data_IF_350611025964
#
_entry.id   IF_350611025964
#
_cell.length_a   1.000
_cell.length_b   1.000
_cell.length_c   1.000
_cell.angle_alpha   90.00
_cell.angle_beta   90.00
_cell.angle_gamma   90.00
#
_symmetry.space_group_name_H-M   'P 1'
#
loop_
_entity.id
_entity.type
_entity.pdbx_description
1 polymer ?
#
# COMPACT_ATOMS: atom_id res chain seq x y z
N UNK A 1 17.66 28.78 -37.61
CA UNK A 1 17.40 28.28 -36.95
C UNK A 1 18.77 28.49 -35.40
N UNK A 2 18.31 28.59 -34.56
CA UNK A 2 19.96 28.79 -33.25
C UNK A 2 19.77 27.00 -32.90
N UNK A 3 20.99 26.62 -32.46
CA UNK A 3 21.01 25.01 -31.80
C UNK A 3 20.80 25.70 -30.64
N UNK A 4 20.01 25.27 -29.63
CA UNK A 4 19.39 25.42 -28.35
C UNK A 4 20.04 24.59 -27.37
N UNK A 5 20.96 23.57 -27.37
CA UNK A 5 21.85 22.11 -27.10
C UNK A 5 21.96 21.60 -27.64
N UNK A 6 22.88 20.65 -27.34
CA UNK A 6 23.13 19.46 -27.65
C UNK A 6 22.74 18.25 -26.76
N UNK A 7 22.71 16.74 -27.07
CA UNK A 7 22.34 15.95 -26.73
C UNK A 7 23.42 14.78 -26.48
N UNK A 8 24.36 14.30 -25.54
CA UNK A 8 25.45 13.21 -25.55
C UNK A 8 25.20 12.22 -25.26
N UNK A 9 25.54 11.28 -25.31
CA UNK A 9 25.35 9.66 -25.04
C UNK A 9 25.05 9.82 -23.21
N UNK A 10 26.24 10.44 -22.20
CA UNK A 10 25.98 10.73 -20.84
C UNK A 10 24.40 11.68 -20.69
N UNK A 11 24.19 12.26 -21.30
CA UNK A 11 22.97 12.53 -20.95
C UNK A 11 21.42 11.72 -20.94
N UNK A 12 21.63 10.86 -22.28
CA UNK A 12 20.85 10.02 -22.41
C UNK A 12 21.00 8.81 -21.53
N UNK A 13 22.13 8.47 -20.69
CA UNK A 13 22.42 7.38 -19.99
C UNK A 13 21.62 7.80 -18.64
N UNK A 14 21.78 9.07 -18.31
CA UNK A 14 21.55 9.81 -17.22
C UNK A 14 20.03 9.98 -16.90
N UNK A 15 19.17 10.35 -18.50
CA UNK A 15 18.22 10.05 -18.50
C UNK A 15 16.90 8.66 -18.22
N UNK A 16 17.36 7.62 -18.66
CA UNK A 16 17.49 6.35 -18.70
C UNK A 16 17.48 5.85 -17.52
N UNK A 17 18.32 6.13 -17.08
CA UNK A 17 18.65 5.84 -15.17
C UNK A 17 17.89 6.04 -14.35
N UNK A 18 16.84 7.53 -14.41
CA UNK A 18 15.86 7.95 -14.24
C UNK A 18 14.27 6.89 -14.15
N UNK A 19 14.82 5.94 -15.13
CA UNK A 19 12.92 5.43 -15.63
C UNK A 19 12.96 4.64 -14.35
N UNK A 20 11.68 4.48 -14.02
CA UNK A 20 10.86 3.67 -12.98
C UNK A 20 11.35 2.49 -13.65
N UNK A 21 11.46 1.39 -14.60
CA UNK A 21 11.86 0.54 -14.97
C UNK A 21 13.57 0.09 -14.87
N UNK A 22 14.40 1.14 -15.05
CA UNK A 22 15.78 0.91 -14.79
C UNK A 22 16.22 0.71 -13.04
N UNK A 23 15.43 1.69 -12.68
CA UNK A 23 15.46 1.64 -11.13
C UNK A 23 14.51 0.25 -10.87
N UNK A 24 13.87 -0.45 -10.69
CA UNK A 24 13.76 -1.93 -10.25
C UNK A 24 14.83 -2.76 -11.08
N UNK A 25 14.95 -2.79 -12.28
CA UNK A 25 16.33 -3.66 -12.67
C UNK A 25 17.60 -3.41 -11.72
N UNK A 26 18.09 -2.07 -11.02
CA UNK A 26 18.98 -1.80 -10.67
C UNK A 26 18.55 -2.14 -9.14
N UNK A 27 17.57 -2.29 -8.42
CA UNK A 27 17.41 -2.57 -7.24
C UNK A 27 17.71 -4.53 -7.00
N UNK A 28 16.94 -5.34 -7.94
CA UNK A 28 17.50 -6.68 -8.17
C UNK A 28 18.43 -6.98 -8.19
N UNK A 29 19.67 -5.77 -8.85
CA UNK A 29 21.21 -6.18 -9.00
C UNK A 29 21.78 -6.10 -7.59
N UNK A 30 21.61 -5.02 -6.68
CA UNK A 30 22.20 -5.24 -5.11
C UNK A 30 22.55 -6.04 -4.16
N UNK A 31 23.84 -6.22 -4.29
CA UNK A 31 24.19 -7.84 -3.28
C UNK A 31 23.13 -7.38 -2.20
N UNK A 32 23.43 -6.14 -1.19
CA UNK A 32 23.04 -6.33 0.19
C UNK A 32 22.26 -4.78 0.21
N UNK A 33 21.81 -4.24 1.46
CA UNK A 33 21.70 -3.56 2.17
C UNK A 33 21.34 -2.06 1.65
N UNK A 34 22.84 -2.09 1.62
CA UNK A 34 23.85 -1.01 1.76
C UNK A 34 23.48 -0.44 0.02
N UNK A 35 23.90 -1.04 -0.38
CA UNK A 35 23.50 -1.08 -2.15
C UNK A 35 22.24 -0.62 -2.58
N UNK A 36 21.41 -1.15 -1.39
CA UNK A 36 19.65 -0.53 -1.56
C UNK A 36 19.62 0.53 -1.84
N UNK A 37 20.17 1.01 -0.22
CA UNK A 37 20.50 2.08 0.47
C UNK A 37 20.57 3.42 -0.74
N UNK A 38 21.80 2.97 -1.46
CA UNK A 38 22.63 3.34 -2.51
C UNK A 38 21.50 3.76 -3.50
N UNK A 39 20.47 3.53 -3.74
CA UNK A 39 19.91 4.04 -5.10
C UNK A 39 18.14 5.12 -4.46
N UNK A 40 18.45 5.32 -3.43
CA UNK A 40 17.51 6.46 -2.68
C UNK A 40 17.42 7.81 -3.28
N UNK A 41 18.81 8.00 -4.08
CA UNK A 41 18.78 9.85 -4.91
C UNK A 41 17.95 9.10 -6.17
N UNK A 42 17.99 7.83 -7.13
CA UNK A 42 17.50 7.99 -8.17
C UNK A 42 16.20 7.46 -7.73
N UNK A 43 15.80 6.99 -6.96
CA UNK A 43 14.59 7.00 -6.45
C UNK A 43 13.48 8.15 -6.24
N UNK A 44 14.24 9.06 -5.84
CA UNK A 44 13.87 10.73 -5.50
C UNK A 44 14.18 11.20 -6.85
N UNK A 45 15.09 11.28 -7.59
CA UNK A 45 15.13 11.73 -9.21
C UNK A 45 14.07 11.09 -9.67
N UNK A 46 13.70 9.66 -10.02
CA UNK A 46 12.55 9.52 -10.63
C UNK A 46 11.45 9.99 -10.24
N UNK A 47 11.01 10.11 -9.29
CA UNK A 47 9.76 10.91 -8.64
C UNK A 47 9.82 12.18 -9.28
N UNK A 48 10.70 13.06 -8.86
CA UNK A 48 10.85 14.29 -9.25
C UNK A 48 10.70 14.90 -11.11
N UNK A 49 11.06 13.43 -11.29
CA UNK A 49 10.97 13.27 -13.08
C UNK A 49 9.77 13.45 -12.97
N UNK A 50 9.27 12.81 -12.95
CA UNK A 50 7.38 11.58 -13.71
C UNK A 50 6.55 13.55 -12.83
N UNK A 51 7.13 13.89 -11.80
CA UNK A 51 6.06 15.30 -11.56
C UNK A 51 6.23 15.99 -12.49
N UNK A 52 7.60 16.87 -12.98
CA UNK A 52 7.95 17.35 -13.75
C UNK A 52 7.49 17.58 -15.25
N UNK A 53 7.48 16.26 -15.83
CA UNK A 53 6.92 16.04 -16.96
C UNK A 53 5.65 15.84 -16.53
N UNK A 54 4.75 16.12 -15.66
CA UNK A 54 3.05 15.94 -15.75
C UNK A 54 2.48 14.81 -15.55
N UNK A 55 2.92 13.71 -15.35
CA UNK A 55 2.51 12.51 -15.20
C UNK A 55 1.28 12.85 -14.35
N UNK A 56 0.43 11.43 -14.66
CA UNK A 56 -1.01 11.77 -13.44
C UNK A 56 -0.68 10.99 -12.16
N UNK A 57 -1.28 11.51 -11.33
CA UNK A 57 -1.11 11.10 -10.03
C UNK A 57 -1.07 9.68 -10.04
N UNK A 58 -2.07 9.22 -10.55
CA UNK A 58 -1.93 7.10 -10.85
C UNK A 58 -0.79 7.00 -11.57
N UNK A 59 0.18 7.48 -12.59
CA UNK A 59 0.92 6.98 -12.99
C UNK A 59 2.48 6.85 -12.02
N UNK A 60 2.19 8.38 -11.00
CA UNK A 60 3.49 8.42 -10.13
C UNK A 60 3.10 7.75 -9.06
N UNK A 61 1.57 7.01 -8.49
CA UNK A 61 1.61 5.98 -7.36
C UNK A 61 1.63 4.82 -7.44
N UNK A 62 1.48 4.40 -9.00
CA UNK A 62 2.27 2.92 -9.72
C UNK A 62 3.46 2.62 -9.41
N UNK A 63 4.13 3.94 -10.68
CA UNK A 63 5.34 3.56 -10.79
C UNK A 63 6.18 3.45 -8.85
N UNK A 64 5.58 4.31 -7.66
CA UNK A 64 6.26 4.08 -6.69
C UNK A 64 6.10 3.07 -6.00
N UNK A 65 4.83 2.64 -5.95
CA UNK A 65 4.29 1.56 -5.74
C UNK A 65 5.06 -0.05 -5.79
N UNK A 66 5.09 0.20 -7.70
CA UNK A 66 6.28 -0.82 -8.57
C UNK A 66 7.83 -0.74 -7.61
N UNK A 67 8.03 0.39 -7.60
CA UNK A 67 9.22 0.44 -6.85
C UNK A 67 9.75 -0.61 -5.18
N UNK A 68 8.58 -0.07 -4.60
CA UNK A 68 8.35 -0.13 -3.20
C UNK A 68 8.09 -1.90 -3.12
N UNK A 69 7.12 -2.10 -3.96
CA UNK A 69 7.44 -3.81 -4.10
C UNK A 69 8.59 -4.59 -4.46
N UNK A 70 9.39 -3.92 -4.90
CA UNK A 70 10.83 -3.83 -5.64
C UNK A 70 11.81 -4.55 -4.56
N UNK A 71 11.87 -3.33 -3.90
CA UNK A 71 12.66 -3.01 -1.97
C UNK A 71 12.56 -4.12 -1.70
N UNK A 72 11.43 -4.31 -1.31
CA UNK A 72 10.52 -5.71 -0.52
C UNK A 72 10.90 -6.89 -1.15
N UNK A 73 10.67 -7.26 -2.17
CA UNK A 73 11.29 -8.85 -2.96
C UNK A 73 12.65 -8.73 -2.53
N UNK A 74 13.67 -7.77 -3.34
CA UNK A 74 15.10 -7.85 -3.13
C UNK A 74 15.71 -8.25 -1.47
N UNK A 75 15.00 -7.07 -0.64
CA UNK A 75 15.12 -7.76 0.84
C UNK A 75 14.88 -9.34 1.07
N UNK A 76 13.30 -9.43 0.84
CA UNK A 76 13.05 -10.88 1.48
C UNK A 76 13.83 -11.70 0.83
N UNK A 77 14.45 -11.55 -0.69
CA UNK A 77 15.42 -12.59 -1.15
C UNK A 77 16.70 -12.49 -0.63
N UNK A 78 17.12 -11.63 0.15
CA UNK A 78 18.55 -11.22 0.58
C UNK A 78 18.04 -12.06 2.37
N UNK A 79 17.17 -12.19 3.23
CA UNK A 79 16.80 -12.39 3.79
C UNK A 79 16.63 -13.63 3.98
N UNK A 80 16.05 -14.46 2.66
CA UNK A 80 16.11 -15.81 2.15
C UNK A 80 17.63 -16.16 2.35
N UNK A 81 18.28 -15.84 1.41
CA UNK A 81 19.48 -16.04 1.26
C UNK A 81 20.47 -16.14 3.17
N UNK A 82 20.29 -15.13 3.68
CA UNK A 82 20.68 -14.93 4.87
C UNK A 82 20.56 -15.98 5.99
N UNK A 83 18.86 -16.39 6.08
CA UNK A 83 18.62 -17.66 7.05
C UNK A 83 18.19 -19.00 6.35
N UNK A 84 18.25 -19.06 5.59
CA UNK A 84 18.10 -20.56 4.78
C UNK A 84 16.78 -20.49 4.10
N UNK A 85 15.99 -21.45 3.38
CA UNK A 85 14.77 -21.63 3.14
C UNK A 85 13.51 -21.29 4.68
N UNK A 86 12.51 -20.78 3.65
CA UNK A 86 11.42 -20.74 5.03
C UNK A 86 10.81 -21.41 5.35
N UNK A 87 11.02 -22.22 6.55
CA UNK A 87 10.39 -23.55 7.21
C UNK A 87 9.30 -24.24 6.82
N UNK A 88 8.16 -23.34 6.49
CA UNK A 88 7.26 -23.26 5.68
C UNK A 88 6.57 -22.27 4.40
N UNK A 89 5.56 -22.43 3.63
CA UNK A 89 4.99 -21.43 2.73
C UNK A 89 4.66 -19.94 3.49
N UNK A 90 5.14 -19.07 2.87
CA UNK A 90 4.15 -17.49 3.09
C UNK A 90 4.36 -16.72 2.17
N UNK A 91 3.61 -15.44 2.56
CA UNK A 91 2.96 -14.19 1.61
C UNK A 91 3.66 -13.40 2.46
N UNK A 92 4.38 -12.31 2.04
CA UNK A 92 4.84 -11.22 2.33
C UNK A 92 4.17 -10.41 1.61
N UNK A 93 3.06 -9.63 2.72
CA UNK A 93 1.33 -8.29 2.75
C UNK A 93 2.61 -7.13 2.32
N UNK A 94 2.23 -6.45 0.95
CA UNK A 94 1.41 -4.83 1.27
C UNK A 94 0.21 -4.80 1.69
N UNK A 95 0.02 -3.86 2.68
CA UNK A 95 -1.38 -3.03 3.42
C UNK A 95 -1.60 -1.80 2.69
N UNK A 96 -2.45 -1.01 2.32
CA UNK A 96 -2.56 0.65 2.22
C UNK A 96 -2.39 1.01 0.92
N UNK A 97 -1.21 2.10 0.82
CA UNK A 97 -0.90 2.88 -0.23
C UNK A 97 -0.49 1.71 -1.34
N UNK A 98 0.79 1.16 -1.02
CA UNK A 98 1.23 0.12 -1.80
C UNK A 98 0.43 -0.64 -2.55
N UNK A 99 -0.64 -1.47 -1.79
CA UNK A 99 -1.02 -2.83 -2.14
C UNK A 99 -2.48 -1.65 -3.51
N UNK A 100 -2.59 -0.58 -2.79
CA UNK A 100 -3.62 -0.06 -3.83
C UNK A 100 -2.67 0.71 -5.05
N UNK A 101 -1.03 0.66 -5.46
CA UNK A 101 -0.42 1.35 -6.68
C UNK A 101 -0.65 2.58 -6.39
N UNK A 102 -0.99 3.31 -5.31
CA UNK A 102 -1.22 4.40 -4.75
C UNK A 102 0.06 5.77 -4.13
N UNK A 103 1.17 4.96 -3.88
CA UNK A 103 2.31 4.83 -2.98
C UNK A 103 2.77 6.37 -3.27
N UNK A 104 3.50 7.16 -2.73
CA UNK A 104 4.23 8.30 -2.85
C UNK A 104 5.43 8.07 -2.21
N UNK A 105 6.82 8.88 -2.31
CA UNK A 105 7.98 8.66 -2.31
C UNK A 105 8.52 8.26 -0.32
N UNK A 106 7.50 9.75 -0.05
CA UNK A 106 7.70 9.61 1.82
C UNK A 106 6.60 8.41 2.62
N UNK A 107 6.55 7.67 2.86
CA UNK A 107 5.68 6.53 3.22
C UNK A 107 6.18 5.56 4.52
N UNK A 108 5.34 5.34 4.96
CA UNK A 108 5.33 4.21 6.25
C UNK A 108 5.00 2.76 5.67
N UNK A 109 5.76 1.89 6.59
CA UNK A 109 5.45 0.20 6.46
C UNK A 109 4.56 -0.10 7.00
N UNK A 110 3.36 -0.36 5.57
CA UNK A 110 2.12 -1.25 6.02
C UNK A 110 2.33 -2.73 5.05
N UNK A 111 2.91 -3.30 6.24
CA UNK A 111 2.88 -4.89 6.18
C UNK A 111 2.39 -6.21 6.79
N UNK A 112 2.58 -7.23 6.51
CA UNK A 112 2.66 -8.35 7.19
C UNK A 112 2.54 -9.53 7.03
N UNK A 113 2.97 -10.74 7.07
CA UNK A 113 3.07 -11.94 6.87
C UNK A 113 1.75 -12.74 7.09
N UNK A 114 1.50 -13.59 5.82
CA UNK A 114 0.41 -14.77 5.85
C UNK A 114 1.23 -16.03 5.79
N UNK A 115 1.16 -16.69 6.99
CA UNK A 115 1.84 -18.18 6.73
C UNK A 115 1.12 -19.60 6.79
N UNK A 116 1.31 -20.22 5.92
CA UNK A 116 1.00 -21.83 5.68
C UNK A 116 0.52 -22.53 6.95
N UNK A 117 -1.13 -22.83 6.94
CA UNK A 117 -1.54 -23.27 8.12
C UNK A 117 -0.60 -24.71 8.90
N UNK A 118 0.06 -25.42 8.24
CA UNK A 118 1.35 -25.67 8.92
C UNK A 118 2.29 -24.94 9.67
N UNK A 119 2.51 -23.78 9.90
CA UNK A 119 3.02 -23.26 10.61
C UNK A 119 3.12 -23.79 12.05
N UNK A 120 3.95 -23.90 12.88
CA UNK A 120 3.80 -24.34 14.31
C UNK A 120 4.98 -23.26 14.80
N UNK A 121 4.27 -22.43 16.20
CA UNK A 121 4.82 -21.02 16.61
C UNK A 121 5.95 -21.23 17.45
N UNK A 122 6.12 -22.78 17.78
CA UNK A 122 7.62 -23.34 18.94
C UNK A 122 8.49 -23.18 17.78
N UNK A 123 8.49 -23.57 16.76
CA UNK A 123 9.87 -24.35 15.72
C UNK A 123 9.54 -23.14 14.91
N UNK A 124 8.40 -22.48 14.29
CA UNK A 124 8.92 -21.35 13.28
C UNK A 124 9.16 -20.52 13.76
N UNK A 125 8.33 -19.54 14.51
CA UNK A 125 8.23 -18.19 14.87
C UNK A 125 9.26 -17.37 14.84
N UNK A 126 10.65 -17.90 15.32
CA UNK A 126 12.15 -17.56 15.22
C UNK A 126 12.46 -17.14 13.53
N UNK A 127 12.27 -17.79 12.64
CA UNK A 127 12.93 -17.89 11.42
C UNK A 127 11.61 -16.55 10.98
N UNK A 128 10.71 -16.53 11.21
CA UNK A 128 9.90 -15.27 10.49
C UNK A 128 9.69 -14.07 11.48
N UNK A 129 9.82 -14.18 12.40
CA UNK A 129 10.79 -12.85 13.16
C UNK A 129 11.52 -12.39 12.72
N UNK A 130 12.95 -12.97 12.68
CA UNK A 130 14.33 -12.40 12.07
C UNK A 130 14.04 -11.84 10.47
N UNK A 131 13.25 -12.48 9.82
CA UNK A 131 12.81 -12.09 8.50
C UNK A 131 11.87 -11.12 8.06
N UNK A 132 11.25 -10.88 8.85
CA UNK A 132 10.63 -9.80 9.23
C UNK A 132 11.34 -8.22 9.81
N UNK A 133 11.82 -8.90 10.71
CA UNK A 133 12.55 -8.00 11.29
C UNK A 133 13.55 -7.24 9.61
N UNK A 134 14.27 -7.88 9.96
CA UNK A 134 15.60 -7.67 8.48
C UNK A 134 15.15 -6.79 7.38
N UNK A 135 13.75 -7.62 6.87
CA UNK A 135 12.71 -6.56 5.52
C UNK A 135 12.92 -5.44 6.41
N UNK A 136 12.10 -5.01 7.64
CA UNK A 136 11.40 -3.97 7.97
C UNK A 136 12.86 -3.13 8.09
N UNK A 137 13.88 -3.45 9.07
CA UNK A 137 15.15 -2.54 8.90
C UNK A 137 15.65 -1.88 7.78
N UNK A 138 15.46 -3.10 6.64
CA UNK A 138 16.41 -2.66 5.30
C UNK A 138 15.34 -2.04 4.34
N UNK A 139 14.13 -2.24 5.18
CA UNK A 139 12.98 -1.10 3.97
C UNK A 139 13.31 0.41 4.73
N UNK A 140 13.79 0.35 6.12
CA UNK A 140 13.65 1.68 6.77
C UNK A 140 14.82 2.15 5.96
N UNK A 141 16.28 1.67 6.38
CA UNK A 141 17.09 2.14 5.93
C UNK A 141 16.75 2.42 4.08
N UNK A 142 15.86 2.10 3.69
CA UNK A 142 15.30 2.34 1.93
C UNK A 142 14.65 3.60 2.28
N UNK A 143 14.53 4.66 3.49
CA UNK A 143 13.61 5.53 3.26
C UNK A 143 11.99 5.30 3.81
N UNK A 144 11.86 4.31 3.87
CA UNK A 144 10.28 3.72 4.23
C UNK A 144 10.64 3.37 5.64
N UNK A 145 9.81 5.15 6.64
CA UNK A 145 9.69 4.84 8.08
C UNK A 145 8.72 3.93 8.24
N UNK A 146 9.05 3.05 9.94
CA UNK A 146 8.69 2.13 10.23
C UNK A 146 7.33 2.92 11.10
N UNK A 147 6.10 2.05 10.60
CA UNK A 147 4.73 2.25 10.83
C UNK A 147 4.75 2.69 12.45
N UNK A 148 4.65 4.13 12.87
CA UNK A 148 4.02 3.86 14.29
C UNK A 148 2.69 3.56 15.09
N UNK A 149 2.01 2.97 13.95
CA UNK A 149 0.43 2.13 14.67
C UNK A 149 0.98 0.29 14.46
N UNK A 150 2.69 -0.05 14.40
CA UNK A 150 2.93 -0.98 14.30
C UNK A 150 2.23 -2.52 13.46
N UNK A 151 2.02 -1.65 12.61
CA UNK A 151 0.87 -2.26 11.17
C UNK A 151 2.27 -2.84 10.29
N UNK A 152 3.29 -3.82 11.15
CA UNK A 152 4.34 -4.85 10.51
C UNK A 152 4.57 -5.72 10.52
N UNK A 153 5.03 -6.70 9.97
CA UNK A 153 5.19 -8.25 9.81
C UNK A 153 6.12 -8.23 11.21
N UNK A 154 6.70 -7.38 11.57
CA UNK A 154 7.51 -7.44 12.89
C UNK A 154 6.75 -7.68 14.49
N UNK A 155 5.43 -6.73 14.26
CA UNK A 155 4.49 -7.37 14.92
C UNK A 155 4.18 -8.89 14.91
N UNK A 156 4.23 -9.68 15.84
CA UNK A 156 3.65 -10.93 16.00
C UNK A 156 1.88 -11.20 15.66
N UNK A 157 1.37 -9.96 15.80
CA UNK A 157 -0.10 -10.01 15.76
C UNK A 157 -0.33 -10.06 14.07
N UNK A 158 0.67 -9.64 13.09
CA UNK A 158 0.30 -9.64 12.05
C UNK A 158 1.29 -10.33 10.90
N UNK A 159 2.13 -11.53 11.80
CA UNK A 159 2.62 -12.76 11.56
C UNK A 159 1.93 -13.87 11.87
N UNK A 160 0.99 -14.58 11.19
CA UNK A 160 0.07 -15.08 11.51
C UNK A 160 -0.09 -16.41 10.26
N UNK A 161 -0.92 -17.23 10.47
CA UNK A 161 -1.77 -18.39 9.84
C UNK A 161 -2.72 -17.92 8.87
N UNK A 162 -3.07 -18.71 7.89
CA UNK A 162 -4.14 -18.05 6.89
C UNK A 162 -5.14 -18.57 7.98
N UNK A 163 -5.41 -19.24 8.24
CA UNK A 163 -6.65 -19.76 9.20
C UNK A 163 -6.95 -18.55 10.07
N UNK A 164 -6.15 -18.38 10.77
CA UNK A 164 -5.97 -16.94 11.79
C UNK A 164 -6.64 -15.58 11.30
N UNK A 165 -5.78 -15.43 9.61
CA UNK A 165 -6.04 -13.93 9.39
C UNK A 165 -7.54 -14.17 8.47
N UNK A 166 -8.08 -15.07 8.08
CA UNK A 166 -9.64 -15.60 7.57
C UNK A 166 -10.27 -15.61 9.28
N UNK A 167 -10.17 -15.51 9.96
CA UNK A 167 -10.90 -15.37 11.64
C UNK A 167 -10.56 -13.94 11.51
N UNK A 168 -9.78 -13.36 11.54
CA UNK A 168 -9.52 -12.01 11.71
C UNK A 168 -10.63 -10.99 11.38
N UNK A 169 -10.73 -11.18 9.79
CA UNK A 169 -11.52 -10.92 8.94
C UNK A 169 -12.97 -11.27 9.03
N UNK A 170 -12.96 -12.10 9.48
CA UNK A 170 -14.62 -12.56 9.55
C UNK A 170 -14.81 -11.57 10.72
N UNK A 171 -13.88 -11.64 12.11
CA UNK A 171 -14.69 -11.27 13.11
C UNK A 171 -15.04 -9.88 13.02
N UNK A 172 -13.55 -8.99 11.86
CA UNK A 172 -13.98 -7.51 11.90
C UNK A 172 -15.56 -7.13 11.21
N UNK A 173 -15.63 -8.07 10.15
CA UNK A 173 -16.72 -7.90 9.36
C UNK A 173 -18.19 -8.03 10.12
N UNK A 174 -18.07 -9.40 11.31
CA UNK A 174 -19.04 -10.19 11.76
C UNK A 174 -19.91 -9.11 13.03
N UNK A 175 -18.63 -8.75 13.42
CA UNK A 175 -18.50 -7.88 14.92
C UNK A 175 -17.68 -6.48 14.62
N UNK A 176 -18.48 -5.27 13.76
CA UNK A 176 -17.42 -4.46 13.60
C UNK A 176 -17.23 -3.58 15.30
N UNK A 177 -16.46 -2.61 15.08
CA UNK A 177 -16.36 -1.93 16.34
C UNK A 177 -15.00 -0.49 16.09
N UNK A 178 -14.89 0.34 16.59
CA UNK A 178 -14.07 0.97 16.58
C UNK A 178 -12.34 0.69 15.66
N UNK A 179 -11.70 -0.39 16.56
CA UNK A 179 -10.82 -0.79 16.42
C UNK A 179 -10.74 -1.87 15.06
N UNK A 180 -11.83 -2.61 14.91
CA UNK A 180 -11.98 -4.10 14.00
C UNK A 180 -11.94 -2.87 12.36
N UNK A 181 -13.05 -1.77 12.73
CA UNK A 181 -13.16 -0.86 11.73
C UNK A 181 -11.82 -0.25 11.04
N UNK A 182 -10.66 0.10 11.83
CA UNK A 182 -9.84 0.99 11.43
C UNK A 182 -8.33 -0.67 10.88
N UNK A 183 -8.66 -1.51 11.44
CA UNK A 183 -7.69 -2.73 10.72
C UNK A 183 -8.52 -3.24 9.70
N UNK A 184 -9.69 -2.69 9.25
CA UNK A 184 -10.38 -3.09 8.00
C UNK A 184 -10.03 -2.10 6.89
N UNK A 185 -10.03 -0.61 7.24
CA UNK A 185 -8.82 0.42 6.30
C UNK A 185 -7.74 0.28 6.19
N UNK A 186 -7.39 -0.80 6.71
CA UNK A 186 -5.56 -1.10 6.60
C UNK A 186 -5.66 -2.27 5.54
N UNK A 187 -6.05 -3.57 6.24
CA UNK A 187 -5.88 -4.42 5.58
C UNK A 187 -6.85 -5.03 4.58
N UNK A 188 -7.76 -4.24 3.81
CA UNK A 188 -8.99 -4.60 3.02
C UNK A 188 -8.59 -3.50 2.10
N UNK A 189 -7.11 -3.24 1.83
CA UNK A 189 -6.39 -3.19 0.83
C UNK A 189 -4.84 -3.94 1.30
N UNK A 190 -5.19 -5.17 0.41
CA UNK A 190 -4.45 -5.86 0.80
C UNK A 190 -3.42 -6.86 -0.38
N UNK A 191 -2.11 -6.82 -1.06
CA UNK A 191 -1.61 -7.20 -2.02
C UNK A 191 -0.16 -8.20 -1.69
N UNK A 192 -0.36 -9.58 -2.49
CA UNK A 192 0.63 -10.02 -2.48
C UNK A 192 1.67 -10.03 -2.83
N UNK A 193 2.77 -9.87 -2.11
CA UNK A 193 4.39 -8.87 -2.77
C UNK A 193 5.47 -10.26 -3.04
N UNK A 194 5.58 -11.05 -2.49
CA UNK A 194 6.33 -12.06 -2.37
C UNK A 194 6.12 -13.33 -2.36
N UNK A 195 6.65 -14.39 -2.21
CA UNK A 195 6.47 -16.04 -1.38
C UNK A 195 5.37 -16.71 -2.38
N UNK A 196 4.47 -17.67 -1.23
CA UNK A 196 3.04 -17.80 -1.89
C UNK A 196 1.72 -17.00 -2.00
N UNK A 197 2.19 -16.26 -3.49
CA UNK A 197 0.91 -15.53 -3.57
C UNK A 197 -0.90 -15.63 -3.00
N UNK A 198 -0.81 -17.19 -3.62
CA UNK A 198 -2.09 -17.45 -3.46
C UNK A 198 -2.93 -17.59 -2.10
N UNK A 199 -2.02 -17.57 -0.93
CA UNK A 199 -2.33 -17.30 0.16
C UNK A 199 -3.08 -15.89 0.40
N UNK A 200 -2.50 -15.00 -0.21
CA UNK A 200 -3.32 -13.40 -0.25
C UNK A 200 -4.63 -13.71 -0.86
N UNK A 201 -4.25 -14.13 -1.94
CA UNK A 201 -5.42 -14.35 -3.12
C UNK A 201 -7.06 -14.99 -2.18
N UNK A 202 -6.79 -15.86 -1.56
CA UNK A 202 -7.25 -17.04 -0.53
C UNK A 202 -8.01 -15.29 -0.12
N UNK A 203 -7.79 -14.62 1.25
CA UNK A 203 -7.81 -13.28 1.57
C UNK A 203 -8.73 -12.89 0.72
N UNK A 204 -8.13 -12.20 -0.39
CA UNK A 204 -9.07 -11.16 -1.00
C UNK A 204 -10.59 -11.92 -1.52
N UNK A 205 -10.85 -13.14 -1.77
CA UNK A 205 -11.83 -14.00 -2.36
C UNK A 205 -12.63 -14.08 -0.73
N UNK A 206 -12.07 -14.67 0.48
CA UNK A 206 -13.37 -14.48 1.62
C UNK A 206 -13.40 -13.17 1.70
N UNK A 207 -13.14 -11.64 1.40
CA UNK A 207 -13.37 -10.58 2.06
C UNK A 207 -14.38 -10.51 0.94
N UNK A 208 -14.21 -10.58 -0.62
CA UNK A 208 -15.49 -10.00 -1.46
C UNK A 208 -16.36 -10.48 -1.12
N UNK A 209 -16.30 -12.25 -0.79
CA UNK A 209 -17.45 -12.60 -0.78
C UNK A 209 -18.62 -12.09 0.29
N UNK A 210 -16.97 -12.01 1.70
CA UNK A 210 -18.31 -11.79 2.98
C UNK A 210 -18.64 -10.52 3.59
N UNK A 211 -17.90 -9.68 2.58
CA UNK A 211 -18.13 -8.26 3.16
C UNK A 211 -19.59 -7.36 1.75
N UNK A 212 -19.46 -8.32 0.58
CA UNK A 212 -20.74 -7.93 0.17
C UNK A 212 -22.03 -8.77 0.63
N UNK A 213 -22.05 -9.77 0.95
CA UNK A 213 -23.18 -10.16 2.12
C UNK A 213 -23.65 -9.62 3.74
N UNK A 214 -22.11 -8.60 4.20
CA UNK A 214 -22.79 -7.77 5.59
C UNK A 214 -23.13 -6.46 5.43
N UNK A 215 -24.49 -5.88 4.98
CA UNK A 215 -24.80 -4.91 5.30
C UNK A 215 -24.62 -4.24 6.42
N UNK A 216 -24.94 -4.41 7.69
CA UNK A 216 -24.35 -3.88 8.52
C UNK A 216 -23.09 -3.32 8.73
N UNK A 217 -21.88 -4.03 8.22
CA UNK A 217 -20.57 -3.58 8.28
C UNK A 217 -20.44 -2.77 7.18
N UNK A 218 -21.27 -2.59 5.96
CA UNK A 218 -20.61 -2.14 5.23
C UNK A 218 -21.29 0.10 6.00
N UNK A 219 -22.72 -0.36 6.46
CA UNK A 219 -22.93 0.65 6.84
C UNK A 219 -22.35 1.25 8.02
N UNK A 220 -21.59 0.64 8.57
CA UNK A 220 -20.44 0.91 10.04
C UNK A 220 -19.36 1.34 9.32
N UNK A 221 -18.67 0.81 8.13
CA UNK A 221 -17.66 1.38 7.48
C UNK A 221 -17.95 2.57 7.05
N UNK A 222 -18.86 2.72 6.02
CA UNK A 222 -19.68 4.26 5.32
C UNK A 222 -19.81 4.88 6.76
N UNK A 223 -20.39 5.07 7.84
CA UNK A 223 -20.24 5.95 8.68
C UNK A 223 -18.80 6.19 9.71
N UNK A 224 -17.60 5.27 9.41
CA UNK A 224 -16.39 5.54 9.95
C UNK A 224 -16.09 6.50 8.93
N UNK A 225 -16.30 6.27 7.49
CA UNK A 225 -16.15 7.47 6.77
C UNK A 225 -16.22 8.56 7.17
N UNK A 226 -17.23 9.25 6.93
CA UNK A 226 -18.35 10.03 7.14
C UNK A 226 -17.68 10.66 8.35
N UNK A 227 -16.66 10.02 9.41
CA UNK A 227 -15.86 11.06 10.40
C UNK A 227 -15.27 11.92 9.87
N UNK A 228 -14.46 11.89 8.97
CA UNK A 228 -13.62 12.63 7.99
C UNK A 228 -14.19 13.40 7.81
N UNK A 229 -14.45 14.50 7.58
CA UNK A 229 -15.23 15.97 7.48
C UNK A 229 -14.38 16.51 6.13
N UNK A 230 -14.81 17.26 5.04
CA UNK A 230 -13.82 17.83 4.17
C UNK A 230 -13.11 19.34 5.12
N UNK A 231 -11.86 19.79 4.38
CA UNK A 231 -11.84 20.73 5.28
C UNK A 231 -11.94 21.97 4.88
N UNK A 232 -13.52 22.03 5.29
CA UNK A 232 -14.26 23.35 4.73
C UNK A 232 -15.44 24.18 5.83
N UNK A 233 -14.94 24.91 6.02
CA UNK A 233 -16.30 25.73 6.66
C UNK A 233 -17.39 26.05 6.26
N UNK A 234 -17.97 26.90 7.08
CA UNK A 234 -19.72 27.08 6.75
C UNK A 234 -19.85 28.03 5.22
N UNK A 235 -18.95 29.00 4.92
CA UNK A 235 -18.72 29.43 3.62
C UNK A 235 -17.96 29.21 2.27
N UNK A 236 -17.79 27.81 2.85
CA UNK A 236 -17.15 26.61 1.78
C UNK A 236 -15.44 27.33 1.63
N UNK A 237 -15.01 27.74 2.59
CA UNK A 237 -13.57 28.39 2.61
C UNK A 237 -12.50 26.94 3.44
N UNK A 238 -12.02 27.17 2.98
CA UNK A 238 -10.95 25.80 3.52
C UNK A 238 -10.36 26.42 4.80
N UNK A 239 -10.84 25.66 6.09
CA UNK A 239 -10.08 25.85 7.46
C UNK A 239 -8.88 25.13 7.74
N UNK A 240 -8.22 25.63 8.22
CA UNK A 240 -6.81 25.33 8.07
C UNK A 240 -6.38 24.72 9.85
N UNK A 241 -5.50 23.76 9.86
CA UNK A 241 -5.32 23.52 10.88
C UNK A 241 -3.66 23.73 11.45
N UNK A 242 -3.64 23.94 13.18
CA UNK A 242 -3.10 24.68 13.00
C UNK A 242 -1.93 23.31 13.69
N UNK A 243 -0.28 22.99 12.79
CA UNK A 243 0.41 22.16 13.83
C UNK A 243 0.95 22.80 14.94
N UNK A 244 1.37 21.50 15.49
CA UNK A 244 2.63 22.01 16.69
C UNK A 244 3.95 23.35 16.83
N UNK A 245 4.12 23.53 15.44
CA UNK A 245 4.75 24.42 14.73
C UNK A 245 3.96 25.92 14.38
N UNK A 246 2.51 25.86 14.79
CA UNK A 246 2.19 27.21 14.28
C UNK A 246 1.82 27.32 13.29
N UNK A 247 2.17 26.66 12.18
CA UNK A 247 1.62 26.72 10.77
C UNK A 247 0.68 26.40 10.20
N UNK A 248 0.09 27.09 9.37
CA UNK A 248 -1.47 27.08 8.60
C UNK A 248 -1.42 25.67 7.74
N UNK A 249 -2.03 24.97 8.08
CA UNK A 249 -1.78 23.95 6.93
C UNK A 249 -3.37 23.06 7.20
N UNK A 250 -3.00 22.71 5.39
CA UNK A 250 -4.53 21.89 4.76
C UNK A 250 -4.12 20.55 5.32
N UNK A 251 -4.44 19.46 5.80
CA UNK A 251 -4.63 18.22 6.02
C UNK A 251 -5.21 17.35 4.66
N UNK A 252 -4.59 17.62 3.36
CA UNK A 252 -5.51 16.90 2.67
C UNK A 252 -5.19 15.39 2.42
N UNK A 253 -4.44 14.49 3.39
CA UNK A 253 -4.33 13.26 3.10
C UNK A 253 -5.34 12.95 4.24
N UNK A 254 -5.66 13.15 5.34
CA UNK A 254 -6.61 12.72 6.27
C UNK A 254 -8.02 13.57 6.19
N UNK A 255 -8.34 14.33 5.10
CA UNK A 255 -9.37 15.49 4.91
C UNK A 255 -9.66 15.22 3.83
N UNK A 256 -8.87 14.94 2.92
CA UNK A 256 -8.66 14.77 1.61
C UNK A 256 -9.12 13.40 0.76
N UNK A 257 -7.95 13.15 0.70
CA UNK A 257 -7.58 11.86 0.02
C UNK A 257 -8.42 10.51 0.63
N UNK A 258 -8.21 10.55 2.14
CA UNK A 258 -8.56 9.13 2.85
C UNK A 258 -9.85 9.04 2.47
N UNK A 259 -10.91 10.12 2.84
CA UNK A 259 -12.22 9.69 3.17
C UNK A 259 -12.69 9.41 1.79
N UNK A 260 -12.16 9.71 0.06
CA UNK A 260 -12.45 9.50 -1.18
C UNK A 260 -11.55 7.95 -1.41
N UNK A 261 -10.83 8.00 -0.70
CA UNK A 261 -10.20 6.51 -0.99
C UNK A 261 -11.27 5.18 0.01
N UNK A 262 -11.54 5.39 1.19
CA UNK A 262 -12.87 5.36 1.87
C UNK A 262 -13.87 4.99 1.46
N UNK A 263 -14.79 6.25 0.32
CA UNK A 263 -15.76 6.21 0.33
C UNK A 263 -16.12 4.73 -1.47
N UNK A 264 -14.96 5.25 -1.90
CA UNK A 264 -14.80 4.41 -3.15
C UNK A 264 -14.47 2.48 -2.55
N UNK A 265 -13.68 2.23 -1.14
CA UNK A 265 -13.36 1.07 -0.69
C UNK A 265 -15.07 0.44 -0.36
N UNK A 266 -15.51 1.08 0.46
CA UNK A 266 -17.23 0.65 0.66
C UNK A 266 -17.84 0.52 -0.23
N UNK A 267 -17.75 1.11 -1.73
CA UNK A 267 -18.71 0.60 -2.67
C UNK A 267 -18.00 -0.59 -3.77
N UNK A 268 -17.02 -0.74 -3.78
CA UNK A 268 -15.95 -1.47 -4.25
C UNK A 268 -16.61 -3.06 -3.20
N UNK A 269 -16.48 -2.74 -1.64
CA UNK A 269 -16.96 -4.24 -1.10
C UNK A 269 -18.07 -4.71 -1.42
N UNK A 270 -19.40 -3.46 -1.52
CA UNK A 270 -20.77 -3.93 -1.56
C UNK A 270 -20.77 -4.37 -2.78
N UNK A 271 -20.32 -4.08 -4.10
CA UNK A 271 -20.28 -4.86 -5.38
C UNK A 271 -19.38 -6.05 -5.38
N UNK A 272 -18.42 -7.22 -4.30
CA UNK A 272 -17.92 -7.75 -4.04
C UNK A 272 -16.64 -7.61 -5.20
N UNK A 273 -15.99 -6.80 -5.61
CA UNK A 273 -14.73 -6.56 -6.15
C UNK A 273 -13.21 -7.04 -5.21
N UNK A 274 -12.63 -7.93 -6.06
CA UNK A 274 -11.06 -7.93 -5.59
C UNK A 274 -10.50 -7.29 -6.25
N UNK A 275 -10.73 -6.12 -6.40
CA UNK A 275 -9.88 -4.53 -6.93
C UNK A 275 -9.47 -4.02 -5.84
N UNK A 276 -7.83 -4.13 -5.92
CA UNK A 276 -7.14 -2.81 -4.75
C UNK A 276 -6.96 -1.55 -5.03
N UNK A 277 -6.70 -1.16 -6.32
CA UNK A 277 -6.32 0.18 -7.04
C UNK A 277 -7.96 1.03 -6.86
N UNK A 278 -7.78 2.30 -6.73
CA UNK A 278 -9.25 2.88 -6.31
C UNK A 278 -10.05 3.07 -8.15
N UNK A 279 -8.90 3.12 -9.48
CA UNK A 279 -9.68 3.39 -10.47
C UNK A 279 -10.04 2.20 -11.03
N UNK A 280 -9.81 1.11 -10.93
CA UNK A 280 -9.80 -0.40 -10.74
C UNK A 280 -11.30 -0.38 -9.97
N UNK A 281 -11.10 0.15 -8.50
CA UNK A 281 -12.36 -0.36 -7.99
C UNK A 281 -13.96 0.70 -8.58
N UNK A 282 -13.36 1.71 -9.18
CA UNK A 282 -14.54 2.70 -9.71
C UNK A 282 -15.06 1.94 -11.12
N UNK A 283 -14.17 0.89 -12.14
CA UNK A 283 -14.41 0.35 -12.91
C UNK A 283 -15.18 -0.62 -12.79
N UNK A 284 -14.89 -1.46 -11.81
CA UNK A 284 -16.11 -2.22 -11.17
C UNK A 284 -17.35 -1.84 -10.29
N UNK A 285 -17.35 -0.90 -9.64
CA UNK A 285 -18.46 -0.11 -9.08
C UNK A 285 -19.31 0.50 -10.45
N UNK A 286 -18.65 0.89 -11.22
CA UNK A 286 -19.52 1.33 -12.49
C UNK A 286 -20.20 0.43 -13.41
N UNK A 287 -19.92 -1.07 -13.15
CA UNK A 287 -21.00 -2.23 -13.87
C UNK A 287 -21.78 -2.18 -12.64
N UNK A 288 -21.90 -1.72 -11.91
CA UNK A 288 -23.57 -1.83 -10.66
C UNK A 288 -24.56 -0.19 -10.67
N UNK A 289 -25.24 -0.93 -10.52
CA UNK A 289 -26.03 0.82 -10.30
C UNK A 289 -26.04 1.71 -8.56
N UNK A 290 -24.71 0.98 -8.24
CA UNK A 290 -24.46 1.29 -6.06
C UNK A 290 -24.24 2.73 -6.58
N UNK A 291 -23.70 3.54 -7.61
CA UNK A 291 -23.22 4.95 -7.92
C UNK A 291 -23.57 5.66 -9.51
N UNK A 292 -24.14 6.82 -9.27
CA UNK A 292 -24.62 7.55 -10.74
C UNK A 292 -22.91 7.73 -11.57
N UNK A 293 -23.42 7.33 -12.80
CA UNK A 293 -22.58 7.44 -13.55
C UNK A 293 -21.75 9.12 -13.21
N UNK A 294 -22.19 9.98 -13.25
CA UNK A 294 -21.96 11.29 -12.83
C UNK A 294 -20.84 11.49 -11.46
N UNK A 295 -21.45 10.75 -10.70
CA UNK A 295 -20.54 10.65 -9.40
C UNK A 295 -19.25 9.87 -9.65
N UNK A 296 -19.15 8.73 -10.31
CA UNK A 296 -17.79 8.09 -10.95
C UNK A 296 -17.05 8.78 -11.67
N UNK A 297 -17.55 9.49 -12.51
CA UNK A 297 -16.97 10.81 -13.44
C UNK A 297 -16.32 11.92 -12.74
N UNK A 298 -16.88 12.01 -11.81
CA UNK A 298 -15.82 12.95 -10.56
C UNK A 298 -14.88 12.03 -9.66
N UNK A 299 -14.95 10.92 -9.42
CA UNK A 299 -14.57 10.60 -8.74
C UNK A 299 -13.08 9.92 -9.41
N UNK A 300 -13.05 10.05 -10.63
CA UNK A 300 -12.14 9.69 -11.69
C UNK A 300 -11.09 10.72 -11.55
N UNK A 301 -11.48 11.76 -11.48
CA UNK A 301 -10.89 13.40 -11.64
C UNK A 301 -10.13 13.57 -10.43
#
# INVERSE_FOLDING_TARGET
RRPVGMINLSDIIRYESQSSLYLVNSIFNQPDVAGLQSLLPDLRGTFVRMANEQATAHMIGSAMAGIGRAFSQRLLELAEQKLGPPPVPYCFLAAGSMARDEQLVVTDQDNALILDDRFDPELHDSYFAELATFVSDGLAACGYTYCKGGIMATNRQWRQPLKVWRDYFSQWIDRPNPQTLLNSCIFFDLDGVHGEIELAENLKELLAEKASNAPAFLAALARNALNRTPPLGFFRTFVMETDGQQKHIINLKGRGTAPLTDLIRVHALACGSKAQNSLERLDAIAQTKLLQPEAISQLRY
#
